data_IF_593734207096
#
_entry.id   IF_593734207096
#
_cell.length_a   1.000
_cell.length_b   1.000
_cell.length_c   1.000
_cell.angle_alpha   90.00
_cell.angle_beta   90.00
_cell.angle_gamma   90.00
#
_symmetry.space_group_name_H-M   'P 1'
#
loop_
_entity.id
_entity.type
_entity.pdbx_description
1 polymer ?
#
# COMPACT_ATOMS: atom_id res chain seq x y z
N UNK A 1 -19.17 -12.44 -20.54
CA UNK A 1 -17.67 -11.70 -21.13
C UNK A 1 -16.90 -12.59 -20.25
N UNK A 2 -15.44 -13.07 -20.42
CA UNK A 2 -14.60 -13.24 -19.87
C UNK A 2 -13.59 -12.05 -19.07
N UNK A 3 -12.51 -12.77 -17.93
CA UNK A 3 -12.33 -11.57 -17.22
C UNK A 3 -11.45 -10.59 -18.09
N UNK A 4 -10.75 -10.70 -18.79
CA UNK A 4 -9.64 -10.32 -19.78
C UNK A 4 -10.44 -8.58 -20.46
N UNK A 5 -12.07 -8.99 -20.78
CA UNK A 5 -13.29 -7.92 -21.23
C UNK A 5 -13.46 -7.22 -20.22
N UNK A 6 -12.98 -7.57 -18.75
CA UNK A 6 -13.69 -6.80 -17.99
C UNK A 6 -12.30 -5.85 -17.33
N UNK A 7 -11.19 -6.26 -17.80
CA UNK A 7 -10.21 -5.32 -17.14
C UNK A 7 -10.04 -4.32 -17.81
N UNK A 8 -10.18 -4.51 -19.22
CA UNK A 8 -10.05 -3.23 -20.54
C UNK A 8 -11.35 -2.36 -20.22
N UNK A 9 -12.58 -2.95 -18.89
CA UNK A 9 -13.48 -1.52 -19.16
C UNK A 9 -13.31 -1.09 -18.07
N UNK A 10 -12.00 -0.98 -17.07
CA UNK A 10 -11.53 -0.51 -15.90
C UNK A 10 -10.30 0.23 -15.90
N UNK A 11 -9.77 -0.37 -16.76
CA UNK A 11 -8.44 -0.61 -17.05
C UNK A 11 -7.70 -0.10 -18.14
N UNK A 12 -6.98 0.87 -18.68
CA UNK A 12 -6.75 0.99 -20.04
C UNK A 12 -5.47 -0.73 -20.64
N UNK A 13 -5.01 -1.00 -19.58
CA UNK A 13 -4.31 -2.46 -19.86
C UNK A 13 -4.01 -3.09 -18.92
N UNK A 14 -3.92 -4.63 -18.90
CA UNK A 14 -3.50 -5.67 -17.76
C UNK A 14 -2.27 -5.21 -16.63
N UNK A 15 -1.75 -4.59 -17.57
CA UNK A 15 -0.07 -3.82 -16.45
C UNK A 15 -0.59 -3.25 -15.64
N UNK A 16 -2.07 -2.21 -15.92
CA UNK A 16 -2.19 -1.02 -14.82
C UNK A 16 -2.97 -1.73 -13.79
N UNK A 17 -3.80 -2.84 -14.08
CA UNK A 17 -4.73 -3.73 -12.72
C UNK A 17 -3.56 -4.50 -11.79
N UNK A 18 -2.21 -4.77 -12.53
CA UNK A 18 -1.56 -5.32 -11.94
C UNK A 18 -0.53 -4.89 -11.01
N UNK A 19 -0.36 -3.51 -11.38
CA UNK A 19 0.11 -2.38 -10.43
C UNK A 19 -0.77 -1.92 -9.72
N UNK A 20 -2.12 -1.89 -9.23
CA UNK A 20 -3.12 -1.55 -8.25
C UNK A 20 -2.83 -2.69 -7.42
N UNK A 21 -2.90 -3.80 -7.76
CA UNK A 21 -3.07 -5.12 -7.03
C UNK A 21 -1.62 -5.01 -6.29
N UNK A 22 -0.67 -4.82 -6.78
CA UNK A 22 0.94 -4.87 -6.58
C UNK A 22 0.83 -3.51 -5.17
N UNK A 23 0.63 -2.36 -5.56
CA UNK A 23 0.67 -1.21 -4.92
C UNK A 23 -0.43 -1.18 -3.62
N UNK A 24 -1.66 -2.12 -3.82
CA UNK A 24 -2.50 -1.92 -2.39
C UNK A 24 -2.15 -3.10 -1.48
N UNK A 25 -1.17 -4.12 -1.98
CA UNK A 25 -0.74 -5.06 -0.96
C UNK A 25 -1.48 -6.58 -0.92
N UNK A 26 -2.73 -6.28 -1.81
CA UNK A 26 -4.07 -7.53 -1.82
C UNK A 26 -4.62 -6.97 -1.05
N UNK A 27 -4.70 -5.43 -0.09
CA UNK A 27 -5.92 -5.20 1.00
C UNK A 27 -6.90 -4.83 0.55
N UNK A 28 -8.05 -5.33 0.31
CA UNK A 28 -9.38 -4.82 -0.24
C UNK A 28 -9.64 -3.42 0.12
N UNK A 29 -9.60 -2.87 1.36
CA UNK A 29 -10.08 -1.55 1.71
C UNK A 29 -8.75 -0.81 1.25
N UNK A 30 -7.59 -1.05 0.83
CA UNK A 30 -6.76 -0.48 -0.20
C UNK A 30 -7.21 -0.29 -1.39
N UNK A 31 -7.39 -1.27 -1.91
CA UNK A 31 -8.02 -1.49 -3.53
C UNK A 31 -8.87 -0.37 -3.74
N UNK A 32 -10.01 -0.54 -2.66
CA UNK A 32 -11.36 0.49 -2.73
C UNK A 32 -10.79 2.05 -3.03
N UNK A 33 -9.80 2.06 -1.63
CA UNK A 33 -9.72 3.23 -1.59
C UNK A 33 -9.10 4.13 -2.94
N UNK A 34 -7.89 3.47 -2.97
CA UNK A 34 -7.07 3.44 -4.70
C UNK A 34 -8.60 3.61 -5.67
N UNK A 35 -9.10 2.78 -6.08
CA UNK A 35 -10.04 2.67 -7.34
C UNK A 35 -11.17 3.96 -7.16
N UNK A 36 -11.10 4.39 -6.11
CA UNK A 36 -12.45 5.79 -5.41
C UNK A 36 -11.87 6.85 -5.97
N UNK A 37 -9.92 7.08 -5.71
CA UNK A 37 -9.81 8.33 -6.00
C UNK A 37 -9.59 8.36 -7.44
N UNK A 38 -8.97 7.21 -8.29
CA UNK A 38 -9.26 6.76 -9.49
C UNK A 38 -10.89 7.92 -10.59
N UNK A 39 -11.36 7.76 -9.88
CA UNK A 39 -13.15 7.55 -10.35
C UNK A 39 -13.27 9.02 -10.09
N UNK A 40 -12.51 9.88 -9.20
CA UNK A 40 -12.58 11.00 -8.75
C UNK A 40 -11.92 11.55 -9.84
N UNK A 41 -11.25 11.40 -10.59
CA UNK A 41 -10.30 11.83 -11.84
C UNK A 41 -10.68 11.67 -13.01
N UNK A 42 -11.07 10.21 -13.30
CA UNK A 42 -12.10 10.34 -14.88
C UNK A 42 -12.80 9.45 -14.71
N UNK A 43 -13.31 8.73 -15.68
CA UNK A 43 -14.19 7.69 -15.70
C UNK A 43 -13.46 6.82 -15.96
N UNK A 44 -13.85 5.35 -15.99
CA UNK A 44 -13.18 3.72 -16.39
C UNK A 44 -13.33 4.01 -18.11
N UNK A 45 -12.49 3.54 -18.69
CA UNK A 45 -11.37 2.88 -18.66
C UNK A 45 -10.23 4.01 -18.07
N UNK A 46 -9.37 3.69 -16.54
CA UNK A 46 -8.58 4.58 -16.17
C UNK A 46 -7.14 4.21 -16.84
N UNK A 47 -6.26 5.53 -17.13
CA UNK A 47 -5.22 5.63 -17.53
C UNK A 47 -3.93 4.96 -16.91
N UNK A 48 -2.91 4.63 -17.12
CA UNK A 48 -1.45 4.44 -16.28
C UNK A 48 -1.46 5.73 -15.48
N UNK A 49 -1.17 6.08 -16.40
CA UNK A 49 -0.65 7.89 -15.57
C UNK A 49 -1.80 8.16 -14.45
N UNK A 50 -3.17 8.18 -14.74
CA UNK A 50 -4.02 8.70 -13.40
C UNK A 50 -3.89 7.45 -11.83
N UNK A 51 -3.51 6.31 -12.28
CA UNK A 51 -3.49 5.09 -11.30
C UNK A 51 -2.31 6.07 -10.68
N UNK A 52 -1.01 6.28 -11.60
CA UNK A 52 0.48 6.60 -10.90
C UNK A 52 0.13 8.16 -10.47
N UNK A 53 -0.64 8.79 -10.43
CA UNK A 53 -0.81 10.41 -9.81
C UNK A 53 -1.46 9.90 -8.68
N UNK A 54 -2.64 9.36 -8.61
CA UNK A 54 -3.49 8.45 -7.40
C UNK A 54 -2.60 7.75 -6.64
N UNK A 55 -1.62 7.05 -7.10
CA UNK A 55 -0.39 6.56 -5.96
C UNK A 55 0.46 7.67 -5.16
N UNK A 56 0.73 8.42 -6.40
CA UNK A 56 1.73 9.74 -5.86
C UNK A 56 1.42 10.34 -4.40
N UNK A 57 -0.16 10.86 -5.22
CA UNK A 57 -0.59 11.58 -4.08
C UNK A 57 -0.89 10.92 -2.32
N UNK A 58 -1.53 9.11 -2.92
CA UNK A 58 -1.50 8.49 -1.25
C UNK A 58 -0.09 8.40 -0.64
N UNK A 59 0.66 8.37 -1.50
CA UNK A 59 2.47 8.37 -0.91
C UNK A 59 2.05 9.61 -0.05
N UNK A 60 2.10 11.03 -0.67
CA UNK A 60 2.39 12.06 -0.08
C UNK A 60 1.61 12.21 1.09
N UNK A 61 0.24 11.81 1.21
CA UNK A 61 -0.44 11.82 2.09
C UNK A 61 -0.07 11.09 3.41
N UNK A 62 -0.08 9.75 3.37
CA UNK A 62 0.55 8.87 4.04
C UNK A 62 2.52 9.32 4.60
N UNK A 63 3.11 9.82 4.02
CA UNK A 63 3.99 10.39 4.16
C UNK A 63 4.82 11.38 5.12
N UNK A 64 3.53 12.73 5.10
CA UNK A 64 3.87 13.57 5.56
C UNK A 64 3.59 13.82 7.22
N UNK A 65 2.57 12.86 7.81
CA UNK A 65 2.46 12.99 8.66
C UNK A 65 3.26 11.69 9.87
N UNK A 66 4.47 11.01 8.80
CA UNK A 66 5.19 10.04 9.64
C UNK A 66 5.86 10.24 10.00
N UNK A 67 6.25 9.86 11.36
CA UNK A 67 7.73 10.70 11.54
C UNK A 67 8.82 9.19 12.02
N UNK A 68 9.67 9.62 12.55
CA UNK A 68 11.24 8.48 12.78
C UNK A 68 10.52 7.12 13.70
N UNK A 69 9.80 7.57 14.65
CA UNK A 69 9.46 6.75 15.78
C UNK A 69 8.36 5.78 14.91
N UNK A 70 8.19 6.53 14.06
CA UNK A 70 6.55 5.32 13.85
C UNK A 70 7.18 4.78 12.16
N UNK A 71 8.49 5.37 11.68
CA UNK A 71 9.02 4.21 10.51
C UNK A 71 9.84 3.33 11.83
N UNK A 72 10.09 3.26 12.39
CA UNK A 72 11.02 2.60 13.48
C UNK A 72 10.27 1.20 13.91
N UNK A 73 8.86 1.79 14.01
CA UNK A 73 7.92 0.57 14.81
C UNK A 73 7.03 -0.22 13.32
N UNK A 74 7.41 0.64 12.51
CA UNK A 74 6.64 0.16 11.51
C UNK A 74 8.08 -1.09 11.07
N UNK A 75 9.12 -0.76 10.89
CA UNK A 75 9.80 -1.97 10.27
C UNK A 75 9.77 -3.28 11.37
N UNK A 76 9.92 -2.60 12.40
CA UNK A 76 9.84 -3.46 13.43
C UNK A 76 8.42 -4.75 13.26
N UNK A 77 7.49 -4.22 13.80
CA UNK A 77 6.28 -4.49 13.41
C UNK A 77 6.39 -5.46 12.20
N UNK A 78 6.81 -5.26 10.99
CA UNK A 78 6.89 -6.09 9.39
C UNK A 78 8.19 -7.33 10.28
N UNK A 79 9.10 -6.82 11.18
CA UNK A 79 10.10 -7.88 11.21
C UNK A 79 9.82 -9.25 12.07
N UNK A 80 9.09 -8.60 13.32
CA UNK A 80 9.19 -9.27 14.40
C UNK A 80 7.40 -9.28 14.88
N UNK A 81 6.50 -8.99 14.24
CA UNK A 81 5.31 -9.33 14.31
C UNK A 81 4.51 -7.91 15.57
N UNK A 82 3.42 -7.88 15.65
CA UNK A 82 2.91 -6.86 16.70
C UNK A 82 2.79 -7.85 18.23
N UNK A 83 2.85 -7.04 19.28
CA UNK A 83 2.39 -7.44 20.59
C UNK A 83 1.29 -7.03 21.43
N UNK A 84 0.28 -6.27 20.52
CA UNK A 84 -0.89 -6.05 21.18
C UNK A 84 -1.01 -4.45 21.45
N UNK A 85 -0.05 -3.68 21.31
CA UNK A 85 0.31 -2.32 21.57
C UNK A 85 -0.56 -1.33 21.38
N UNK A 86 -0.81 -0.52 21.81
CA UNK A 86 -2.00 0.63 20.81
C UNK A 86 -1.24 1.34 19.97
N UNK A 87 0.06 1.19 20.08
CA UNK A 87 0.87 2.01 18.68
C UNK A 87 0.54 1.86 17.24
N UNK A 88 0.75 -0.13 17.92
CA UNK A 88 0.64 -0.49 16.58
C UNK A 88 -0.62 -0.54 15.76
N UNK A 89 -1.45 -0.42 16.89
CA UNK A 89 -3.16 -0.31 16.28
C UNK A 89 -3.33 0.79 15.63
N UNK A 90 -3.03 2.23 15.91
CA UNK A 90 -2.67 3.35 15.30
C UNK A 90 -2.36 3.11 13.95
N UNK A 91 -1.42 2.39 13.72
CA UNK A 91 -0.30 2.05 12.59
C UNK A 91 -1.50 1.56 11.63
N UNK A 92 -2.03 0.49 12.40
CA UNK A 92 -2.95 -0.44 11.67
C UNK A 92 -4.47 0.42 10.93
N UNK A 93 -4.66 0.83 11.72
CA UNK A 93 -5.74 2.27 11.65
C UNK A 93 -5.68 3.12 10.66
N UNK A 94 -4.74 3.63 10.39
CA UNK A 94 -3.90 4.95 9.76
C UNK A 94 -3.50 3.82 8.22
N UNK A 95 -3.58 2.45 8.07
CA UNK A 95 -2.78 2.06 7.09
C UNK A 95 -1.75 1.89 6.30
N UNK A 96 -0.80 2.08 7.22
CA UNK A 96 0.59 2.03 7.05
C UNK A 96 1.19 0.79 7.50
N UNK A 97 0.64 0.24 8.13
CA UNK A 97 0.36 -1.45 8.78
C UNK A 97 -0.37 -2.35 7.98
N UNK A 98 -0.52 -2.77 7.36
CA UNK A 98 -1.72 -4.25 6.93
C UNK A 98 -1.57 -5.38 7.96
N UNK A 99 -2.50 -5.73 8.25
CA UNK A 99 -2.55 -7.61 8.81
C UNK A 99 -2.75 -8.48 8.03
N UNK A 100 -1.90 -9.42 7.69
CA UNK A 100 -2.38 -10.20 6.78
C UNK A 100 -2.68 -11.49 8.01
N UNK A 101 -3.75 -12.68 7.60
CA UNK A 101 -4.25 -13.86 7.97
C UNK A 101 -4.48 -15.24 7.18
N UNK A 102 -3.78 -15.83 7.68
CA UNK A 102 -4.08 -17.62 6.71
C UNK A 102 -4.32 -18.55 8.00
N UNK A 103 -5.21 -19.83 8.14
CA UNK A 103 -5.93 -20.70 8.59
C UNK A 103 -4.19 -21.07 9.62
N UNK A 104 -3.02 -20.98 9.36
CA UNK A 104 -2.61 -21.44 10.45
C UNK A 104 -1.37 -19.80 10.58
N UNK A 105 -1.25 -18.94 10.16
CA UNK A 105 -0.45 -18.00 9.99
C UNK A 105 -1.10 -16.75 10.20
N UNK A 106 -0.23 -15.65 10.69
CA UNK A 106 -0.65 -14.15 10.81
C UNK A 106 0.65 -13.29 10.94
N UNK A 107 0.76 -12.45 9.55
CA UNK A 107 1.97 -11.95 9.54
C UNK A 107 1.52 -10.57 9.60
N UNK A 108 2.75 -9.82 9.16
CA UNK A 108 2.13 -8.03 9.18
C UNK A 108 3.11 -7.53 8.03
N UNK A 109 2.66 -6.50 6.95
CA UNK A 109 3.02 -6.78 5.93
C UNK A 109 3.41 -4.74 6.16
N UNK A 110 4.24 -3.94 5.75
CA UNK A 110 4.26 -2.24 5.26
C UNK A 110 3.07 -2.03 4.12
N UNK A 111 2.65 -0.89 4.07
CA UNK A 111 1.77 -0.87 2.87
C UNK A 111 2.65 -0.30 2.08
N UNK A 112 2.73 -0.80 0.95
CA UNK A 112 3.54 -0.82 -0.53
C UNK A 112 3.83 0.36 -1.04
N UNK A 113 2.89 1.30 -0.71
CA UNK A 113 3.22 2.66 -0.96
C UNK A 113 4.46 3.29 -0.28
N UNK A 114 4.19 3.06 1.16
CA UNK A 114 5.05 3.62 1.97
C UNK A 114 6.88 2.80 1.37
N UNK A 115 7.13 1.27 0.87
CA UNK A 115 7.84 0.86 0.41
C UNK A 115 8.54 1.16 -0.66
N UNK A 116 7.52 1.82 -1.62
CA UNK A 116 8.41 2.41 -2.49
C UNK A 116 9.05 3.95 -2.18
N UNK A 117 8.85 4.84 -0.89
CA UNK A 117 9.27 5.70 -0.85
C UNK A 117 11.33 6.04 -1.10
N UNK A 118 11.47 6.92 -1.10
CA UNK A 118 13.05 6.82 -0.68
C UNK A 118 14.00 6.75 0.54
N UNK A 119 13.17 7.18 2.00
CA UNK A 119 12.94 6.99 3.12
C UNK A 119 13.03 5.49 3.52
N UNK A 120 12.13 5.18 2.82
CA UNK A 120 11.92 3.71 3.16
C UNK A 120 12.89 2.63 2.76
N UNK A 121 13.92 2.89 1.95
CA UNK A 121 14.93 2.41 0.87
C UNK A 121 16.10 2.67 1.69
N UNK A 122 16.18 4.12 2.34
CA UNK A 122 17.69 4.70 3.14
C UNK A 122 17.32 4.05 4.42
N UNK A 123 16.41 3.67 5.14
CA UNK A 123 16.20 2.88 6.24
C UNK A 123 16.38 1.40 6.16
N UNK A 124 16.24 0.65 5.02
CA UNK A 124 16.73 -0.58 4.94
C UNK A 124 17.82 -0.80 4.33
N UNK A 125 18.86 0.28 4.10
CA UNK A 125 20.09 -0.25 3.35
C UNK A 125 20.97 0.15 4.70
N UNK A 126 20.46 1.50 5.77
CA UNK A 126 21.08 1.10 7.06
C UNK A 126 20.95 0.32 8.24
N UNK A 127 19.67 -0.19 8.03
CA UNK A 127 19.26 -1.74 8.68
C UNK A 127 20.52 -2.90 8.48
N UNK A 128 20.23 -3.12 7.02
CA UNK A 128 21.26 -4.19 6.17
C UNK A 128 23.01 -3.60 6.62
N UNK A 129 23.43 -2.26 7.28
CA UNK A 129 24.82 -2.34 7.08
C UNK A 129 25.42 -2.56 8.57
N UNK A 130 23.85 -3.10 9.79
CA UNK A 130 24.26 -3.29 10.80
C UNK A 130 24.61 -4.46 11.48
#
# INVERSE_FOLDING_TARGET
>A
KDRMSRVTEVFDTAESLERLCTISGGHMRNVIRLLFSCLQKEDPPFKRATLESVIRNERDDLTGPLDDDEWQLLLHAAEKGVQGDEDYNTLIRKLYLFEYRAPEARWFGINPVLTETQKYRQLMEAKAQQ
#
